data_IF_161494718738
#
_entry.id   IF_161494718738
#
_cell.length_a   1.000
_cell.length_b   1.000
_cell.length_c   1.000
_cell.angle_alpha   90.00
_cell.angle_beta   90.00
_cell.angle_gamma   90.00
#
_symmetry.space_group_name_H-M   'P 1'
#
loop_
_entity.id
_entity.type
_entity.pdbx_description
1 polymer ?
#
# COMPACT_ATOMS: atom_id res chain seq x y z
N UNK A 1 15.57 31.62 8.27
CA UNK A 1 15.40 30.97 9.74
C UNK A 1 14.26 29.48 9.50
N UNK A 2 14.49 28.53 10.59
CA UNK A 2 13.79 27.00 10.08
C UNK A 2 12.37 27.02 11.03
N UNK A 3 11.32 26.36 9.81
CA UNK A 3 9.79 26.82 9.91
C UNK A 3 9.69 26.17 11.37
N UNK A 4 9.00 26.92 12.44
CA UNK A 4 8.36 26.28 13.53
C UNK A 4 7.52 25.03 13.32
N UNK A 5 7.12 24.12 14.12
CA UNK A 5 5.73 23.36 13.86
C UNK A 5 4.64 24.15 13.22
N UNK A 6 4.30 25.35 13.72
CA UNK A 6 2.78 25.30 13.25
C UNK A 6 3.32 26.35 11.75
N UNK A 7 4.02 27.34 11.64
CA UNK A 7 4.48 26.95 10.40
C UNK A 7 4.80 26.21 9.19
N UNK A 8 5.07 25.42 9.82
CA UNK A 8 5.21 23.81 9.24
C UNK A 8 4.12 23.56 8.74
N UNK A 9 2.87 23.47 9.56
CA UNK A 9 1.64 23.04 9.22
C UNK A 9 0.63 24.52 8.35
N UNK A 10 1.19 25.35 8.32
CA UNK A 10 0.47 26.28 7.74
C UNK A 10 0.60 26.57 5.92
N UNK A 11 2.30 26.15 5.99
CA UNK A 11 2.44 25.63 4.59
C UNK A 11 1.94 24.58 3.97
N UNK A 12 2.07 23.92 5.06
CA UNK A 12 1.47 22.12 4.30
C UNK A 12 -0.19 22.55 4.08
N UNK A 13 -0.86 23.01 4.55
CA UNK A 13 -2.36 23.30 4.47
C UNK A 13 -2.21 24.86 3.22
N UNK A 14 -1.36 25.47 2.29
CA UNK A 14 -0.59 26.47 1.78
C UNK A 14 -0.38 25.30 0.35
N UNK A 15 -0.30 24.30 0.46
CA UNK A 15 0.41 23.49 -0.48
C UNK A 15 -0.51 22.84 -1.78
N UNK A 16 -0.78 23.89 -2.68
CA UNK A 16 -2.49 22.99 -3.34
C UNK A 16 -1.76 21.72 -4.16
N UNK A 17 -0.27 21.43 -4.35
CA UNK A 17 -0.11 20.06 -5.10
C UNK A 17 -0.93 18.92 -3.83
N UNK A 18 -0.62 19.23 -2.63
CA UNK A 18 -1.04 18.03 -1.29
C UNK A 18 -2.57 18.15 -1.54
N UNK A 19 -2.74 19.50 -1.15
CA UNK A 19 -4.47 19.38 -1.37
C UNK A 19 -5.29 18.82 -1.93
N UNK A 20 -4.96 19.04 -3.53
CA UNK A 20 -5.20 18.27 -4.66
C UNK A 20 -4.93 17.43 -4.82
N UNK A 21 -4.46 16.21 -3.97
CA UNK A 21 -3.92 14.71 -4.05
C UNK A 21 -4.91 14.41 -2.66
N UNK A 22 -5.01 14.98 -1.46
CA UNK A 22 -5.84 14.74 -0.39
C UNK A 22 -7.40 14.73 -0.80
N UNK A 23 -7.98 15.63 -1.39
CA UNK A 23 -9.32 16.18 -1.98
C UNK A 23 -9.72 15.13 -3.20
N UNK A 24 -8.59 14.31 -3.56
CA UNK A 24 -9.18 13.43 -5.07
C UNK A 24 -9.36 12.25 -4.65
N UNK A 25 -9.21 11.68 -3.42
CA UNK A 25 -9.62 10.90 -2.42
C UNK A 25 -10.98 10.78 -1.53
N UNK A 26 -11.33 12.25 -1.13
CA UNK A 26 -12.54 12.67 -0.82
C UNK A 26 -13.78 12.07 -1.42
N UNK A 27 -14.84 11.91 -0.49
CA UNK A 27 -15.92 11.68 -1.70
C UNK A 27 -16.90 13.14 -1.91
N UNK A 28 -17.45 13.58 -2.86
CA UNK A 28 -18.45 14.29 -3.17
C UNK A 28 -19.36 14.32 -1.83
N UNK A 29 -19.75 13.23 -1.40
CA UNK A 29 -20.67 13.87 -0.77
C UNK A 29 -20.03 14.12 1.02
N UNK A 30 -18.97 14.06 1.31
CA UNK A 30 -18.47 14.68 1.90
C UNK A 30 -17.41 15.67 1.82
N UNK A 31 -17.32 16.14 1.00
CA UNK A 31 -17.07 17.61 0.82
C UNK A 31 -18.50 18.45 0.81
N UNK A 32 -19.53 18.24 -0.04
CA UNK A 32 -20.65 19.17 -0.07
C UNK A 32 -21.09 19.17 1.43
N UNK A 33 -20.79 18.19 2.77
CA UNK A 33 -21.29 18.19 3.97
C UNK A 33 -20.67 19.07 4.54
N UNK A 34 -19.18 19.59 4.25
CA UNK A 34 -18.18 20.33 4.70
C UNK A 34 -18.42 21.57 4.74
N UNK A 35 -18.80 22.04 2.71
CA UNK A 35 -19.25 22.98 2.44
C UNK A 35 -20.53 23.78 3.51
N UNK A 36 -21.28 22.87 3.39
CA UNK A 36 -22.64 22.85 4.31
C UNK A 36 -22.39 23.28 5.46
N UNK A 37 -21.07 22.63 5.99
CA UNK A 37 -21.25 23.27 7.48
C UNK A 37 -20.29 24.54 7.71
N UNK A 38 -19.55 24.76 6.75
CA UNK A 38 -18.77 25.94 6.77
C UNK A 38 -19.62 26.95 6.18
N UNK A 39 -20.89 26.68 5.49
CA UNK A 39 -21.69 28.09 5.20
C UNK A 39 -22.67 28.52 6.37
N UNK A 40 -23.02 27.11 7.03
CA UNK A 40 -24.08 27.15 8.58
C UNK A 40 -23.25 28.05 9.15
N UNK A 41 -22.10 27.81 9.58
CA UNK A 41 -21.12 28.07 10.70
C UNK A 41 -20.70 30.23 10.01
N UNK A 42 -20.72 30.34 8.94
CA UNK A 42 -20.40 31.79 8.29
C UNK A 42 -21.82 32.62 8.49
N UNK A 43 -22.72 31.66 8.42
CA UNK A 43 -24.51 32.62 8.39
C UNK A 43 -25.17 32.32 10.00
N UNK A 44 -24.82 31.33 10.63
CA UNK A 44 -25.01 32.07 12.08
C UNK A 44 -23.72 33.03 13.04
N UNK A 45 -22.75 32.87 12.45
CA UNK A 45 -21.54 33.96 12.95
C UNK A 45 -22.43 35.41 13.22
N UNK A 46 -23.20 35.41 11.35
CA UNK A 46 -23.83 36.45 11.07
C UNK A 46 -25.40 36.94 11.78
N UNK A 47 -25.51 36.43 12.69
CA UNK A 47 -27.01 36.43 13.67
C UNK A 47 -26.67 36.12 14.75
N UNK A 48 -26.16 36.01 15.28
CA UNK A 48 -25.28 35.58 16.83
C UNK A 48 -24.16 36.53 17.57
N UNK A 49 -24.71 38.01 17.98
CA UNK A 49 -23.87 38.76 18.85
C UNK A 49 -23.55 37.79 20.36
N UNK A 50 -24.26 36.78 20.85
CA UNK A 50 -24.08 36.48 21.63
C UNK A 50 -24.02 34.69 22.09
N UNK A 51 -23.01 34.63 23.08
CA UNK A 51 -22.58 33.59 23.47
C UNK A 51 -22.49 31.99 22.37
N UNK A 52 -21.10 31.10 22.48
CA UNK A 52 -21.44 30.08 21.43
C UNK A 52 -22.17 28.91 22.86
N UNK A 53 -23.36 28.54 21.74
CA UNK A 53 -23.71 27.21 22.86
C UNK A 53 -22.96 25.93 22.11
N UNK A 54 -22.31 25.37 23.68
CA UNK A 54 -21.69 24.48 23.28
C UNK A 54 -22.54 23.19 22.85
N UNK A 55 -22.97 22.86 21.85
CA UNK A 55 -24.30 21.73 21.62
C UNK A 55 -23.68 21.29 20.04
N UNK A 56 -22.66 21.71 19.86
CA UNK A 56 -21.82 21.06 18.49
C UNK A 56 -21.42 19.08 18.60
N UNK A 57 -21.66 18.30 19.38
CA UNK A 57 -20.83 17.31 20.69
C UNK A 57 -21.18 16.33 19.81
N UNK A 58 -22.18 16.12 18.59
CA UNK A 58 -22.29 14.76 17.98
C UNK A 58 -22.55 14.34 17.00
N UNK A 59 -22.18 15.30 16.11
CA UNK A 59 -22.30 15.53 14.33
C UNK A 59 -21.46 14.78 13.58
N UNK A 60 -20.06 14.39 13.92
CA UNK A 60 -19.09 14.18 12.99
C UNK A 60 -17.56 14.52 14.62
N UNK A 61 -17.50 13.50 15.17
CA UNK A 61 -16.28 13.50 15.42
C UNK A 61 -14.73 12.92 14.18
N UNK A 62 -14.13 13.92 13.20
CA UNK A 62 -13.16 13.44 12.75
C UNK A 62 -11.87 12.88 13.64
N UNK A 63 -11.90 11.53 12.95
CA UNK A 63 -10.42 10.85 13.47
C UNK A 63 -9.44 11.25 14.02
N UNK A 64 -8.52 11.88 14.62
CA UNK A 64 -7.24 12.21 15.12
C UNK A 64 -6.69 11.13 14.73
N UNK A 65 -4.96 11.72 13.85
CA UNK A 65 -4.07 11.35 13.50
C UNK A 65 -2.94 11.38 14.31
N UNK A 66 -2.11 10.14 14.78
CA UNK A 66 -0.69 10.43 15.61
C UNK A 66 0.21 9.34 14.67
N UNK A 67 1.34 9.92 14.44
CA UNK A 67 2.40 9.05 14.07
C UNK A 67 3.53 8.93 14.86
N UNK A 68 4.10 7.48 14.71
CA UNK A 68 4.90 7.33 15.62
C UNK A 68 6.40 6.86 14.12
N UNK A 69 7.50 7.49 14.51
CA UNK A 69 8.63 7.28 14.01
C UNK A 69 9.98 7.24 14.37
N UNK A 70 10.66 5.72 14.02
CA UNK A 70 12.06 5.64 14.75
C UNK A 70 12.70 6.92 13.75
N UNK A 71 13.26 7.87 14.27
CA UNK A 71 14.10 8.72 13.98
C UNK A 71 15.94 9.13 14.82
N UNK A 72 16.53 9.42 14.39
CA UNK A 72 18.00 9.92 14.69
C UNK A 72 18.58 8.99 16.39
N UNK A 73 18.24 7.66 16.19
CA UNK A 73 18.22 6.88 17.41
C UNK A 73 16.97 6.86 18.45
N UNK A 74 16.41 7.32 17.95
CA UNK A 74 14.70 7.70 18.88
C UNK A 74 13.49 7.57 18.10
N UNK A 75 12.83 6.93 19.28
CA UNK A 75 11.51 6.77 18.67
C UNK A 75 10.47 7.66 18.96
N UNK A 76 10.12 8.69 17.93
CA UNK A 76 9.16 9.82 18.27
C UNK A 76 8.21 9.78 17.99
N UNK A 77 6.63 10.21 18.92
CA UNK A 77 5.44 10.62 18.79
C UNK A 77 5.31 11.57 17.95
N UNK A 78 4.78 12.01 17.08
CA UNK A 78 3.88 13.18 16.44
C UNK A 78 3.10 13.15 16.37
N UNK A 79 2.25 13.97 16.52
CA UNK A 79 0.66 14.20 17.18
C UNK A 79 0.53 15.96 16.45
N UNK A 80 -0.18 15.84 16.10
CA UNK A 80 -0.62 17.38 15.14
C UNK A 80 -1.34 18.43 16.06
N UNK A 81 -1.86 18.25 17.60
CA UNK A 81 -2.56 18.93 18.61
C UNK A 81 -1.35 19.34 19.61
N UNK A 82 -0.63 18.52 19.51
CA UNK A 82 0.82 18.65 20.84
C UNK A 82 1.71 19.68 19.70
N UNK A 83 1.81 20.60 21.26
CA UNK A 83 3.19 21.71 20.55
C UNK A 83 4.71 21.56 19.70
N UNK A 84 4.58 20.02 20.55
CA UNK A 84 6.18 19.51 19.97
C UNK A 84 5.98 17.92 20.21
N UNK A 85 6.96 17.96 19.20
CA UNK A 85 6.66 15.91 19.75
C UNK A 85 7.73 15.64 20.69
N UNK A 86 6.96 13.96 21.01
CA UNK A 86 7.04 13.46 22.27
C UNK A 86 8.38 12.43 22.02
N UNK A 87 9.51 12.33 22.49
CA UNK A 87 10.07 11.18 22.76
C UNK A 87 9.58 10.35 23.67
N UNK A 88 9.31 9.20 23.04
CA UNK A 88 9.08 7.50 23.54
C UNK A 88 10.29 7.00 24.27
N UNK A 89 11.69 7.14 23.48
CA UNK A 89 12.61 6.24 24.07
C UNK A 89 13.92 6.35 22.90
N UNK A 90 14.93 5.49 23.63
CA UNK A 90 15.98 5.31 22.33
C UNK A 90 15.89 3.90 21.72
N UNK A 91 15.61 4.31 20.13
CA UNK A 91 15.63 2.88 19.35
C UNK A 91 17.64 2.40 19.38
N UNK A 92 17.79 1.83 20.14
CA UNK A 92 19.18 0.55 20.07
C UNK A 92 19.17 -0.36 19.35
N UNK A 93 20.30 -0.17 19.05
CA UNK A 93 20.71 -2.12 18.00
C UNK A 93 20.08 -3.03 18.77
N UNK A 94 19.18 -3.62 18.62
CA UNK A 94 18.34 -4.84 18.95
C UNK A 94 17.44 -4.79 20.20
N UNK A 95 16.99 -3.34 20.41
CA UNK A 95 15.08 -3.14 20.96
C UNK A 95 14.30 -3.03 19.52
N UNK A 96 13.29 -3.63 19.22
CA UNK A 96 11.88 -3.44 18.39
C UNK A 96 11.77 -2.23 18.87
N UNK A 97 11.74 -0.77 18.12
CA UNK A 97 11.09 0.07 18.12
C UNK A 97 9.44 -0.18 18.38
N UNK A 98 9.39 -1.02 17.95
CA UNK A 98 7.67 -1.22 17.84
C UNK A 98 6.75 -1.90 19.16
N UNK A 99 8.11 -2.31 20.27
CA UNK A 99 7.54 -2.74 21.69
C UNK A 99 6.63 -1.64 22.00
N UNK A 100 8.32 -0.23 22.23
CA UNK A 100 7.67 0.97 22.56
C UNK A 100 6.71 1.42 22.02
N UNK A 101 5.81 1.64 21.16
CA UNK A 101 4.85 2.13 20.35
C UNK A 101 4.03 1.27 20.82
N UNK A 102 3.88 -0.15 20.62
CA UNK A 102 2.76 -0.88 21.56
C UNK A 102 2.48 -0.68 22.34
N UNK A 103 3.56 -0.44 23.83
CA UNK A 103 2.54 -0.03 24.88
C UNK A 103 2.26 1.18 24.81
N UNK A 104 2.66 2.42 23.85
CA UNK A 104 1.74 3.92 23.47
C UNK A 104 0.80 3.31 23.53
N UNK A 105 0.42 2.87 22.35
CA UNK A 105 -0.89 2.28 21.77
C UNK A 105 -1.98 1.73 22.34
N UNK A 106 -1.43 0.72 22.97
CA UNK A 106 -2.37 0.03 24.27
C UNK A 106 -2.78 0.86 25.30
N UNK A 107 -1.62 1.79 26.09
CA UNK A 107 -2.03 2.62 26.86
C UNK A 107 -3.29 3.59 26.46
N UNK A 108 -3.41 3.88 25.48
CA UNK A 108 -4.18 5.05 24.68
C UNK A 108 -5.38 4.42 24.83
N UNK A 109 -5.60 3.47 24.27
CA UNK A 109 -6.80 2.73 24.09
C UNK A 109 -7.52 2.20 25.23
N UNK A 110 -6.75 1.81 26.51
CA UNK A 110 -7.34 1.87 27.74
C UNK A 110 -7.71 3.27 27.86
N UNK A 111 -7.39 4.37 27.86
CA UNK A 111 -7.53 5.39 28.43
C UNK A 111 -9.01 6.08 27.93
N UNK A 112 -9.73 5.75 26.48
CA UNK A 112 -10.91 5.48 26.19
C UNK A 112 -11.66 4.82 26.73
N UNK A 113 -13.26 5.26 26.98
CA UNK A 113 -14.46 4.48 27.59
C UNK A 113 -14.75 3.55 26.51
N UNK A 114 -15.67 2.24 27.20
CA UNK A 114 -15.82 0.90 26.57
C UNK A 114 -16.72 1.25 25.70
N UNK A 115 -16.91 2.22 25.23
CA UNK A 115 -18.61 2.52 23.73
C UNK A 115 -17.43 3.41 22.70
N UNK A 116 -16.19 3.76 22.79
CA UNK A 116 -15.49 4.47 22.02
C UNK A 116 -14.72 3.65 20.90
N UNK A 117 -14.96 2.21 20.36
CA UNK A 117 -14.21 1.41 19.77
C UNK A 117 -13.59 1.80 18.56
N UNK A 118 -13.82 3.09 17.78
CA UNK A 118 -13.50 3.25 16.55
C UNK A 118 -11.51 3.85 16.61
N UNK A 119 -10.96 2.91 16.01
CA UNK A 119 -9.40 2.59 15.75
C UNK A 119 -9.30 2.25 14.69
N UNK A 120 -8.25 2.76 13.92
CA UNK A 120 -7.62 2.62 13.21
C UNK A 120 -5.74 2.55 13.13
N UNK A 121 -5.03 2.14 12.84
CA UNK A 121 -3.65 1.21 12.66
C UNK A 121 -3.56 1.20 11.29
N UNK A 122 -2.21 2.08 11.31
CA UNK A 122 -1.76 1.73 9.81
C UNK A 122 -0.47 1.72 9.68
N UNK A 123 0.41 1.08 9.48
CA UNK A 123 1.86 1.04 8.65
C UNK A 123 2.20 2.17 7.38
N UNK A 124 3.47 2.08 7.63
CA UNK A 124 3.94 2.78 6.46
C UNK A 124 5.20 1.39 6.00
N UNK A 125 4.94 0.60 5.23
CA UNK A 125 5.92 -0.36 4.80
C UNK A 125 6.32 0.03 3.55
N UNK A 126 7.93 -0.96 2.95
CA UNK A 126 8.43 -0.91 1.93
C UNK A 126 7.63 -1.87 0.98
N UNK A 127 7.06 -0.92 -0.28
CA UNK A 127 6.16 -2.32 -1.36
C UNK A 127 6.60 -3.20 -1.93
N UNK A 128 6.09 -4.63 -1.08
CA UNK A 128 7.01 -5.85 -0.92
C UNK A 128 7.11 -6.24 -2.61
N UNK A 129 5.80 -5.75 -3.51
CA UNK A 129 6.40 -6.33 -5.55
C UNK A 129 7.58 -6.17 -5.52
N UNK A 130 8.07 -4.96 -4.65
CA UNK A 130 9.36 -4.70 -5.88
C UNK A 130 10.26 -5.36 -5.55
N UNK A 131 10.54 -6.03 -3.84
CA UNK A 131 11.75 -7.41 -3.20
C UNK A 131 11.10 -8.61 -4.02
N UNK A 132 9.88 -8.70 -4.23
CA UNK A 132 9.77 -10.10 -5.08
C UNK A 132 9.63 -9.82 -6.38
N UNK A 133 9.72 -9.23 -7.40
CA UNK A 133 10.26 -8.54 -9.12
C UNK A 133 12.14 -8.91 -8.96
N UNK A 134 12.73 -8.18 -7.86
CA UNK A 134 14.08 -8.10 -7.36
C UNK A 134 14.57 -9.89 -7.50
N UNK A 135 13.72 -10.39 -6.76
CA UNK A 135 14.12 -11.85 -6.37
C UNK A 135 13.62 -12.76 -7.63
N UNK A 136 12.46 -12.48 -8.41
CA UNK A 136 12.60 -12.70 -9.64
C UNK A 136 13.26 -13.14 -10.59
N UNK A 137 14.33 -11.27 -10.93
CA UNK A 137 14.63 -11.32 -12.01
C UNK A 137 16.08 -11.99 -11.44
N UNK A 138 17.19 -12.25 -10.21
CA UNK A 138 17.88 -12.95 -9.82
C UNK A 138 17.37 -14.47 -10.11
N UNK A 139 16.30 -15.09 -10.54
CA UNK A 139 15.78 -16.20 -10.71
C UNK A 139 15.59 -16.87 -11.82
N UNK A 140 15.59 -15.64 -12.69
CA UNK A 140 15.67 -15.65 -14.45
C UNK A 140 16.86 -15.56 -14.50
N UNK A 141 18.13 -14.90 -14.42
CA UNK A 141 19.16 -14.66 -14.25
C UNK A 141 20.18 -15.93 -14.05
N UNK A 142 19.93 -16.40 -13.13
CA UNK A 142 20.23 -17.41 -12.64
C UNK A 142 19.72 -18.96 -13.65
N UNK A 143 18.41 -19.15 -13.86
CA UNK A 143 18.03 -19.83 -15.05
C UNK A 143 19.08 -19.38 -16.18
N UNK A 144 18.90 -18.79 -16.77
CA UNK A 144 20.23 -18.48 -17.78
C UNK A 144 21.58 -18.54 -17.97
N UNK A 145 22.03 -18.55 -16.74
CA UNK A 145 23.21 -18.52 -16.27
C UNK A 145 23.39 -20.15 -16.54
N UNK A 146 22.74 -21.10 -16.17
CA UNK A 146 22.14 -22.90 -16.17
C UNK A 146 22.04 -23.44 -17.98
N UNK A 147 21.35 -22.40 -18.16
CA UNK A 147 21.13 -22.45 -19.66
C UNK A 147 21.93 -22.24 -20.35
N UNK A 148 23.12 -21.73 -20.36
CA UNK A 148 24.28 -21.20 -21.37
C UNK A 148 25.58 -22.12 -20.51
N UNK A 149 25.40 -22.54 -19.47
CA UNK A 149 26.51 -23.89 -18.57
C UNK A 149 25.95 -25.34 -19.46
N UNK A 150 24.59 -25.41 -19.81
CA UNK A 150 23.95 -27.06 -20.43
C UNK A 150 24.42 -26.76 -21.90
N UNK A 151 24.05 -25.63 -22.44
CA UNK A 151 24.39 -25.48 -24.22
C UNK A 151 26.22 -25.67 -24.11
N UNK A 152 26.81 -25.53 -23.28
CA UNK A 152 28.33 -25.46 -23.91
C UNK A 152 28.63 -26.31 -23.85
N UNK A 153 28.12 -27.19 -21.96
CA UNK A 153 28.69 -28.77 -22.05
C UNK A 153 28.07 -29.98 -22.84
N UNK A 154 26.81 -29.62 -23.17
CA UNK A 154 26.08 -30.52 -24.01
C UNK A 154 25.74 -30.43 -25.18
N UNK A 155 26.32 -31.14 -26.43
CA UNK A 155 26.27 -30.42 -27.63
C UNK A 155 24.81 -31.28 -27.80
N UNK A 156 23.68 -30.94 -27.58
CA UNK A 156 21.96 -31.60 -28.07
C UNK A 156 21.74 -30.38 -28.39
N UNK A 157 21.64 -29.99 -29.64
CA UNK A 157 20.66 -29.22 -30.44
C UNK A 157 19.49 -30.13 -30.34
N UNK A 158 18.20 -30.00 -29.90
CA UNK A 158 17.16 -29.79 -29.93
C UNK A 158 16.46 -31.19 -29.70
N UNK A 159 15.77 -31.29 -28.75
CA UNK A 159 14.18 -31.89 -28.54
C UNK A 159 13.76 -31.81 -27.55
N UNK A 160 14.58 -32.16 -26.30
CA UNK A 160 14.66 -32.63 -25.17
C UNK A 160 14.22 -31.79 -23.79
N UNK A 161 14.06 -30.45 -24.24
CA UNK A 161 13.69 -29.29 -23.32
C UNK A 161 11.76 -29.09 -23.32
N UNK A 162 11.54 -29.88 -24.30
CA UNK A 162 9.64 -29.23 -24.28
C UNK A 162 8.69 -30.50 -23.90
N UNK A 163 9.33 -31.45 -22.86
CA UNK A 163 8.41 -32.82 -21.93
C UNK A 163 8.73 -32.68 -20.57
N UNK A 164 9.01 -31.73 -19.88
CA UNK A 164 8.94 -31.14 -18.46
C UNK A 164 7.82 -30.40 -18.36
N UNK A 165 6.49 -31.32 -17.93
CA UNK A 165 5.46 -30.36 -17.24
C UNK A 165 5.99 -29.53 -16.25
N UNK A 166 6.87 -29.49 -15.30
CA UNK A 166 6.88 -28.86 -14.55
C UNK A 166 7.96 -26.99 -14.95
N UNK A 167 8.75 -27.34 -16.40
CA UNK A 167 9.14 -26.35 -17.49
C UNK A 167 8.68 -25.35 -18.04
N UNK A 168 6.90 -26.04 -18.15
CA UNK A 168 5.98 -25.09 -19.52
C UNK A 168 5.56 -23.72 -19.18
N UNK A 169 5.44 -23.42 -18.00
CA UNK A 169 5.03 -22.15 -17.41
C UNK A 169 6.48 -21.50 -16.95
N UNK A 170 8.24 -21.98 -16.87
CA UNK A 170 8.91 -21.19 -16.60
C UNK A 170 9.55 -19.82 -17.50
N UNK A 171 9.49 -18.91 -17.11
CA UNK A 171 9.86 -17.37 -17.30
C UNK A 171 11.29 -17.06 -18.01
N UNK A 172 11.67 -17.36 -19.04
CA UNK A 172 12.94 -17.14 -19.19
C UNK A 172 13.81 -15.93 -19.61
N UNK A 173 12.73 -14.98 -19.51
CA UNK A 173 13.08 -13.18 -19.84
C UNK A 173 12.26 -12.39 -19.62
N UNK A 174 12.35 -11.44 -19.62
CA UNK A 174 11.69 -9.86 -19.30
C UNK A 174 9.84 -10.16 -19.40
N UNK A 175 9.22 -9.93 -18.59
CA UNK A 175 7.62 -9.81 -18.67
C UNK A 175 7.01 -8.88 -18.07
N UNK A 176 6.53 -7.97 -18.58
CA UNK A 176 5.36 -7.06 -18.52
C UNK A 176 4.42 -7.18 -18.06
N UNK A 177 3.88 -8.16 -17.48
CA UNK A 177 2.82 -8.39 -17.08
C UNK A 177 3.21 -8.41 -15.61
N UNK A 178 4.47 -9.29 -15.08
CA UNK A 178 5.00 -9.36 -13.35
C UNK A 178 5.91 -7.96 -13.47
N UNK A 179 5.84 -7.18 -14.39
CA UNK A 179 6.67 -6.04 -13.82
C UNK A 179 8.23 -5.84 -13.66
N UNK A 180 8.44 -7.45 -14.67
CA UNK A 180 10.49 -7.52 -14.90
C UNK A 180 10.33 -7.30 -16.16
N UNK A 181 11.33 -6.30 -16.27
CA UNK A 181 12.03 -5.41 -17.11
C UNK A 181 13.45 -5.98 -17.68
N UNK A 182 13.83 -5.71 -18.60
CA UNK A 182 15.29 -6.49 -19.18
C UNK A 182 16.61 -5.98 -18.24
N UNK A 183 16.08 -4.10 -18.36
CA UNK A 183 17.19 -3.43 -17.58
C UNK A 183 17.66 -4.09 -15.87
N UNK A 184 16.34 -4.51 -15.15
CA UNK A 184 16.41 -5.10 -14.13
C UNK A 184 17.04 -6.66 -13.89
N UNK A 185 16.76 -7.32 -14.98
CA UNK A 185 17.55 -8.68 -15.23
C UNK A 185 18.78 -8.73 -15.09
N UNK A 186 19.46 -7.32 -16.33
CA UNK A 186 20.85 -7.26 -16.10
C UNK A 186 21.32 -6.95 -14.86
N UNK A 187 21.29 -6.23 -14.33
CA UNK A 187 21.30 -5.22 -13.48
C UNK A 187 21.10 -6.60 -12.04
N UNK A 188 20.35 -7.54 -12.02
CA UNK A 188 20.45 -8.32 -11.26
C UNK A 188 21.74 -9.10 -10.89
N UNK A 189 22.50 -8.78 -9.43
CA UNK A 189 23.19 -9.87 -9.03
C UNK A 189 23.15 -11.07 -8.68
N UNK A 190 23.00 -12.52 -9.10
CA UNK A 190 22.92 -13.18 -8.88
C UNK A 190 24.37 -13.39 -7.48
N UNK A 191 24.45 -13.93 -6.32
CA UNK A 191 25.38 -14.80 -5.43
C UNK A 191 26.64 -15.03 -6.10
N UNK A 192 27.88 -14.81 -5.89
CA UNK A 192 28.83 -15.84 -6.91
C UNK A 192 28.56 -16.75 -6.22
N UNK A 193 28.43 -17.47 -5.20
CA UNK A 193 28.71 -18.85 -4.68
C UNK A 193 27.85 -19.80 -5.33
N UNK A 194 26.32 -18.67 -5.93
CA UNK A 194 25.51 -19.63 -6.47
C UNK A 194 25.91 -19.83 -8.30
N UNK A 195 26.27 -18.69 -8.64
CA UNK A 195 27.06 -18.45 -9.83
C UNK A 195 28.20 -19.31 -10.41
N UNK A 196 29.10 -19.70 -9.06
CA UNK A 196 30.03 -20.69 -8.96
C UNK A 196 30.06 -21.86 -9.26
N UNK A 197 28.61 -22.25 -8.16
CA UNK A 197 28.11 -23.41 -8.21
C UNK A 197 27.30 -23.81 -9.17
N UNK A 198 27.07 -23.17 -10.32
CA UNK A 198 26.10 -22.98 -11.57
C UNK A 198 26.87 -23.47 -12.89
N UNK A 199 28.06 -23.20 -12.29
CA UNK A 199 29.50 -22.91 -13.24
C UNK A 199 29.81 -24.12 -13.10
N UNK A 200 29.78 -24.81 -12.31
CA UNK A 200 30.65 -26.06 -11.97
C UNK A 200 29.90 -27.08 -12.10
N UNK A 201 28.90 -27.37 -11.78
CA UNK A 201 28.11 -28.18 -11.83
C UNK A 201 27.70 -29.24 -12.63
N UNK A 202 27.78 -31.13 -12.83
CA UNK A 202 27.24 -31.93 -13.32
C UNK A 202 26.07 -31.62 -14.20
N UNK A 203 25.57 -32.58 -15.71
CA UNK A 203 24.87 -32.42 -16.30
C UNK A 203 23.47 -32.49 -15.66
N UNK A 204 23.20 -33.20 -14.85
CA UNK A 204 22.36 -34.21 -14.28
C UNK A 204 22.34 -33.22 -12.67
N UNK A 205 23.32 -32.75 -11.96
CA UNK A 205 22.80 -31.59 -11.01
C UNK A 205 22.67 -30.54 -11.68
N UNK A 206 22.49 -30.03 -12.88
CA UNK A 206 21.99 -28.59 -13.59
C UNK A 206 20.43 -28.91 -14.11
N UNK A 207 19.75 -30.14 -14.09
CA UNK A 207 18.78 -30.58 -14.49
C UNK A 207 17.82 -30.27 -12.75
N UNK A 208 18.42 -31.05 -11.71
CA UNK A 208 18.07 -30.73 -11.00
C UNK A 208 17.86 -29.51 -9.90
N UNK A 209 18.84 -28.27 -10.87
CA UNK A 209 18.75 -26.76 -10.10
C UNK A 209 17.54 -26.44 -11.14
N UNK A 210 17.59 -26.65 -12.27
CA UNK A 210 16.56 -25.73 -12.96
C UNK A 210 15.00 -26.29 -12.76
N UNK A 211 14.85 -27.58 -12.64
CA UNK A 211 13.58 -28.20 -11.44
C UNK A 211 13.42 -26.91 -10.01
N UNK A 212 13.99 -27.55 -9.76
CA UNK A 212 14.54 -26.46 -8.11
C UNK A 212 13.86 -24.73 -8.22
N UNK A 213 14.69 -24.38 -9.45
CA UNK A 213 14.32 -22.67 -9.65
C UNK A 213 13.28 -22.55 -10.77
N UNK A 214 12.71 -23.74 -11.05
CA UNK A 214 11.63 -23.46 -12.02
C UNK A 214 10.42 -23.57 -10.74
N UNK A 215 10.12 -24.18 -9.92
CA UNK A 215 9.10 -24.64 -8.65
C UNK A 215 9.42 -23.17 -8.19
N UNK A 216 10.40 -22.28 -7.14
CA UNK A 216 11.15 -21.32 -7.00
C UNK A 216 10.20 -20.06 -7.99
N UNK A 217 10.80 -20.23 -8.83
CA UNK A 217 9.89 -19.19 -10.16
C UNK A 217 8.21 -18.96 -10.10
N UNK A 218 7.40 -20.14 -9.88
CA UNK A 218 6.06 -20.48 -9.75
C UNK A 218 5.78 -19.97 -8.58
N UNK A 219 6.20 -20.05 -7.22
CA UNK A 219 6.10 -19.73 -6.16
C UNK A 219 5.90 -18.27 -6.31
N UNK A 220 7.25 -17.58 -6.50
CA UNK A 220 7.40 -16.14 -7.14
C UNK A 220 6.71 -15.24 -7.83
N UNK A 221 6.04 -16.11 -8.63
CA UNK A 221 5.09 -15.13 -9.88
C UNK A 221 3.41 -15.53 -9.14
N UNK A 222 3.51 -16.19 -8.13
CA UNK A 222 2.14 -16.40 -7.76
C UNK A 222 2.16 -15.50 -6.41
N UNK A 223 2.87 -15.25 -5.55
CA UNK A 223 3.02 -14.13 -4.94
C UNK A 223 2.79 -12.96 -5.15
N UNK A 224 3.82 -12.30 -6.75
CA UNK A 224 3.65 -11.28 -7.11
C UNK A 224 2.05 -10.53 -7.77
N UNK A 225 1.76 -11.87 -8.62
CA UNK A 225 -0.01 -11.95 -9.28
C UNK A 225 -0.83 -11.36 -7.67
N UNK A 226 -0.86 -12.20 -6.61
CA UNK A 226 -1.59 -11.83 -5.10
C UNK A 226 -0.85 -10.14 -5.17
N UNK A 227 -0.29 -9.88 -4.64
CA UNK A 227 0.16 -8.42 -4.20
C UNK A 227 -0.46 -7.44 -5.58
N UNK A 228 -0.39 -8.06 -6.76
CA UNK A 228 -0.94 -6.80 -7.68
C UNK A 228 -2.31 -7.15 -7.80
N UNK A 229 -2.69 -8.13 -7.59
CA UNK A 229 -4.43 -8.39 -7.38
C UNK A 229 -4.79 -7.25 -5.91
N UNK A 230 -3.88 -7.27 -5.11
CA UNK A 230 -4.29 -6.82 -3.86
C UNK A 230 -4.19 -5.22 -3.98
N UNK A 231 -3.20 -4.90 -4.99
CA UNK A 231 -3.22 -3.44 -5.52
C UNK A 231 -4.01 -2.86 -6.32
N UNK A 232 -4.80 -3.71 -6.98
CA UNK A 232 -5.97 -3.00 -8.06
C UNK A 232 -7.01 -3.50 -7.31
N UNK A 233 -7.35 -4.29 -6.02
CA UNK A 233 -8.32 -3.97 -5.34
C UNK A 233 -8.73 -2.95 -4.52
N UNK A 234 -7.94 -2.33 -3.76
CA UNK A 234 -7.19 -1.69 -3.20
C UNK A 234 -7.67 0.31 -4.33
N UNK A 235 -6.72 -0.13 -5.36
CA UNK A 235 -7.20 0.80 -6.50
C UNK A 235 -9.02 1.04 -6.79
N UNK A 236 -9.19 -0.19 -6.66
CA UNK A 236 -10.71 -0.19 -7.25
C UNK A 236 -11.86 0.25 -5.86
N UNK A 237 -11.26 0.09 -5.09
CA UNK A 237 -11.87 0.16 -3.93
C UNK A 237 -12.14 2.00 -3.53
N UNK A 238 -10.75 2.49 -3.87
CA UNK A 238 -10.95 3.61 -3.85
C UNK A 238 -11.89 4.67 -4.73
N UNK A 239 -11.64 3.92 -6.18
CA UNK A 239 -12.38 4.35 -7.19
C UNK A 239 -13.42 4.43 -6.91
N UNK A 240 -14.53 3.36 -6.33
CA UNK A 240 -15.80 3.10 -6.05
C UNK A 240 -16.07 4.27 -5.18
N UNK A 241 -15.37 4.47 -4.06
CA UNK A 241 -15.87 5.17 -2.85
C UNK A 241 -15.52 6.96 -3.65
N UNK A 242 -15.09 7.47 -5.04
CA UNK A 242 -15.35 8.47 -5.58
C UNK A 242 -16.45 8.56 -6.11
N UNK A 243 -17.55 7.18 -6.91
CA UNK A 243 -18.21 7.46 -7.65
C UNK A 243 -19.31 7.53 -7.12
N UNK A 244 -19.88 9.01 -7.64
CA UNK A 244 -21.57 9.30 -7.53
C UNK A 244 -22.16 8.59 -8.36
N UNK A 245 -22.91 8.23 -6.89
CA UNK A 245 -23.85 6.93 -7.41
C UNK A 245 -25.32 7.85 -7.45
N UNK A 246 -25.67 9.07 -7.45
CA UNK A 246 -26.69 9.82 -7.03
C UNK A 246 -27.18 10.41 -8.52
N UNK A 247 -26.53 10.26 -9.75
CA UNK A 247 -27.28 10.32 -10.83
C UNK A 247 -28.11 8.90 -11.58
N UNK A 248 -27.89 7.97 -11.06
CA UNK A 248 -27.81 6.31 -11.00
C UNK A 248 -28.94 6.28 -10.29
N UNK A 249 -29.08 7.02 -9.05
CA UNK A 249 -30.03 6.71 -8.20
C UNK A 249 -31.53 7.06 -8.80
N UNK A 250 -31.16 8.16 -8.94
CA UNK A 250 -31.70 9.18 -9.88
C UNK A 250 -32.88 8.90 -10.78
N UNK A 251 -32.27 8.82 -11.66
CA UNK A 251 -32.32 7.26 -13.02
C UNK A 251 -33.83 6.52 -12.34
N UNK A 252 -32.85 5.48 -11.36
CA UNK A 252 -34.03 4.35 -11.25
C UNK A 252 -35.18 4.79 -10.03
N UNK A 253 -35.01 5.99 -9.63
CA UNK A 253 -36.20 6.47 -8.87
C UNK A 253 -37.05 6.56 -9.38
N UNK A 254 -36.33 7.91 -10.73
CA UNK A 254 -37.79 8.18 -11.65
C UNK A 254 -38.22 6.77 -13.03
N UNK A 255 -37.61 5.70 -13.06
CA UNK A 255 -38.07 4.74 -13.65
C UNK A 255 -39.30 3.66 -12.57
N UNK A 256 -38.62 3.61 -11.53
CA UNK A 256 -39.45 2.93 -10.25
C UNK A 256 -40.83 3.67 -10.62
N UNK A 257 -40.91 5.29 -10.14
CA UNK A 257 -41.84 6.07 -10.65
C UNK A 257 -42.67 5.97 -11.38
N UNK A 258 -42.37 5.70 -12.78
CA UNK A 258 -43.04 5.53 -13.80
C UNK A 258 -43.77 4.35 -14.33
N UNK A 259 -43.12 3.23 -13.60
CA UNK A 259 -44.07 2.15 -13.74
C UNK A 259 -44.66 1.73 -12.62
N UNK A 260 -45.13 2.82 -11.30
CA UNK A 260 -46.42 3.11 -10.60
C UNK A 260 -45.49 2.07 -9.32
N UNK A 261 -44.49 1.52 -9.46
CA UNK A 261 -44.00 -0.14 -8.71
C UNK A 261 -43.53 0.97 -7.13
N UNK A 262 -43.28 2.63 -7.22
CA UNK A 262 -42.88 2.73 -5.84
C UNK A 262 -44.58 2.65 -4.99
N UNK A 263 -45.61 2.82 -5.17
CA UNK A 263 -47.04 2.38 -4.51
C UNK A 263 -46.91 1.22 -4.04
N UNK A 264 -46.17 0.18 -4.59
CA UNK A 264 -46.25 -1.41 -3.89
C UNK A 264 -45.28 -1.81 -2.89
N UNK A 265 -44.01 -0.64 -2.69
CA UNK A 265 -42.97 -1.01 -1.99
C UNK A 265 -43.30 -0.27 -0.55
N UNK A 266 -44.72 -0.43 0.12
CA UNK A 266 -44.85 0.45 0.84
C UNK A 266 -45.13 -0.76 2.69
#
# INVERSE_FOLDING_TARGET
MPFTPALRGDAINNFDFVKRIHNSFARRMDMLHSDLQLKDEATSRKSRSGKPSHDDGEANAAFHFIAFVPAQGKVWKFDGLERQPQALGSSTVGNDWLDLVRDNILTRMYEYEEDQIEFSILSLARDPLLDLVDKLAINVKSLDILQRHMTLSGGCSGQTAFLDPGLENTIWGADKSLGLNQDQIDQAQVPAEESSRYQNCSVEDALQYQTHLAHGQQELRAAIREEQQSHRADDEYATGRRYDYGPAVRTWVQFLARKRILEELK
#
